data_IF_518658340500
#
_entry.id   IF_518658340500
#
_cell.length_a   1.000
_cell.length_b   1.000
_cell.length_c   1.000
_cell.angle_alpha   90.00
_cell.angle_beta   90.00
_cell.angle_gamma   90.00
#
_symmetry.space_group_name_H-M   'P 1'
#
loop_
_entity.id
_entity.type
_entity.pdbx_description
1 polymer ?
#
# COMPACT_ATOMS: atom_id res chain seq x y z
N UNK A 1 -29.42 9.97 -19.36
CA UNK A 1 -28.97 10.91 -19.13
C UNK A 1 -27.61 11.24 -19.10
N UNK A 2 -27.32 12.47 -19.20
CA UNK A 2 -25.81 12.70 -20.04
C UNK A 2 -24.82 12.75 -18.74
N UNK A 3 -23.87 12.45 -19.00
CA UNK A 3 -22.25 12.30 -18.48
C UNK A 3 -21.98 13.60 -18.18
N UNK A 4 -23.19 14.41 -17.74
CA UNK A 4 -22.29 15.98 -18.08
C UNK A 4 -21.22 16.60 -17.12
N UNK A 5 -20.48 15.28 -15.86
CA UNK A 5 -19.90 15.61 -15.28
C UNK A 5 -18.67 14.49 -15.13
N UNK A 6 -18.37 13.79 -15.39
CA UNK A 6 -17.93 12.41 -15.72
C UNK A 6 -16.45 12.47 -16.54
N UNK A 7 -16.51 13.38 -17.71
CA UNK A 7 -16.29 13.40 -18.88
C UNK A 7 -15.47 14.98 -18.81
N UNK A 8 -15.41 15.75 -17.47
CA UNK A 8 -15.11 17.45 -17.09
C UNK A 8 -13.54 17.42 -16.62
N UNK A 9 -13.21 17.93 -16.54
CA UNK A 9 -11.32 18.09 -16.30
C UNK A 9 -11.87 18.21 -14.41
N UNK A 10 -10.40 17.55 -13.75
CA UNK A 10 -10.78 18.13 -12.49
C UNK A 10 -9.55 18.23 -11.72
N UNK A 11 -9.29 19.62 -10.89
CA UNK A 11 -7.80 19.61 -10.40
C UNK A 11 -7.71 19.10 -9.10
N UNK A 12 -6.41 17.70 -9.03
CA UNK A 12 -6.40 16.85 -7.70
C UNK A 12 -5.01 17.63 -7.32
N UNK A 13 -4.98 18.12 -6.73
CA UNK A 13 -3.77 18.41 -5.40
C UNK A 13 -2.94 19.18 -7.00
N UNK A 14 -1.38 18.72 -7.03
CA UNK A 14 -0.71 19.30 -7.83
C UNK A 14 -0.78 19.01 -9.51
N UNK A 15 -1.76 18.01 -9.46
CA UNK A 15 -2.36 17.47 -11.30
C UNK A 15 -3.76 18.47 -11.51
N UNK A 16 -4.05 17.91 -12.91
CA UNK A 16 -5.30 18.58 -13.57
C UNK A 16 -5.59 16.88 -14.37
N UNK A 17 -6.37 16.41 -13.86
CA UNK A 17 -7.16 15.29 -14.34
C UNK A 17 -8.13 15.75 -15.85
N UNK A 18 -7.83 14.89 -16.51
CA UNK A 18 -8.64 15.26 -17.88
C UNK A 18 -10.47 14.99 -18.10
N UNK A 19 -10.50 13.84 -16.60
CA UNK A 19 -12.17 13.34 -16.61
C UNK A 19 -12.12 12.96 -15.24
N UNK A 20 -13.13 12.18 -14.66
CA UNK A 20 -13.62 11.91 -13.55
C UNK A 20 -13.64 10.65 -12.83
N UNK A 21 -12.97 9.70 -14.26
CA UNK A 21 -13.31 7.93 -14.12
C UNK A 21 -11.89 7.75 -13.84
N UNK A 22 -11.47 7.91 -12.38
CA UNK A 22 -10.20 7.30 -11.83
C UNK A 22 -10.38 5.56 -12.05
N UNK A 23 -9.07 4.97 -11.93
CA UNK A 23 -8.78 3.40 -11.97
C UNK A 23 -8.40 3.69 -10.36
N UNK A 24 -9.35 2.52 -9.58
CA UNK A 24 -9.14 2.03 -8.16
C UNK A 24 -7.75 1.40 -7.95
N UNK A 25 -7.37 1.39 -6.82
CA UNK A 25 -6.22 0.76 -6.27
C UNK A 25 -6.76 -0.60 -6.33
N UNK A 26 -6.21 -1.94 -7.17
CA UNK A 26 -6.79 -3.11 -7.75
C UNK A 26 -5.12 -4.15 -7.16
N UNK A 27 -5.16 -4.92 -6.15
CA UNK A 27 -4.24 -5.77 -6.10
C UNK A 27 -4.30 -7.09 -6.97
N UNK A 28 -2.90 -7.33 -7.69
CA UNK A 28 -3.11 -8.23 -8.98
C UNK A 28 -1.74 -9.52 -8.63
N UNK A 29 -0.59 -9.26 -7.52
CA UNK A 29 -0.10 -10.22 -7.09
C UNK A 29 0.89 -10.93 -8.29
N UNK A 30 1.60 -10.00 -9.09
CA UNK A 30 1.96 -10.50 -10.25
C UNK A 30 3.69 -9.70 -10.03
N UNK A 31 4.07 -9.46 -8.97
CA UNK A 31 5.65 -8.61 -8.90
C UNK A 31 6.22 -9.87 -8.89
N UNK A 32 7.57 -9.80 -9.21
CA UNK A 32 8.89 -11.03 -9.08
C UNK A 32 8.94 -11.03 -7.72
N UNK A 33 9.29 -12.45 -7.39
CA UNK A 33 9.80 -12.81 -6.23
C UNK A 33 11.19 -13.55 -6.58
N UNK A 34 12.53 -13.41 -5.87
CA UNK A 34 12.37 -12.67 -4.69
C UNK A 34 12.58 -11.23 -4.93
N UNK A 35 12.25 -10.13 -3.88
CA UNK A 35 12.61 -8.92 -4.25
C UNK A 35 10.95 -8.13 -4.42
N UNK A 36 10.41 -8.53 -4.63
CA UNK A 36 8.59 -8.15 -5.07
C UNK A 36 8.96 -7.01 -5.74
N UNK A 37 9.40 -7.21 -7.16
CA UNK A 37 9.76 -6.24 -8.01
C UNK A 37 8.94 -6.47 -8.99
N UNK A 38 8.27 -5.23 -9.32
CA UNK A 38 7.62 -4.41 -10.50
C UNK A 38 7.89 -5.34 -11.97
N UNK A 39 6.99 -5.64 -12.79
CA UNK A 39 7.68 -6.24 -14.22
C UNK A 39 6.89 -5.44 -15.52
N UNK A 40 7.39 -5.76 -16.54
CA UNK A 40 7.36 -5.10 -17.68
C UNK A 40 5.92 -5.66 -18.21
N UNK A 41 5.06 -6.54 -17.29
CA UNK A 41 3.85 -7.10 -17.82
C UNK A 41 2.77 -6.15 -17.05
N UNK A 42 3.21 -5.49 -15.75
CA UNK A 42 2.78 -4.61 -15.11
C UNK A 42 3.03 -3.08 -15.60
N UNK A 43 4.03 -2.84 -16.37
CA UNK A 43 4.28 -1.39 -17.19
C UNK A 43 3.37 -1.79 -18.19
N UNK A 44 3.00 -2.48 -19.07
CA UNK A 44 1.76 -2.75 -20.25
C UNK A 44 0.54 -2.96 -19.74
N UNK A 45 0.09 -3.63 -18.88
CA UNK A 45 -1.14 -2.93 -17.84
C UNK A 45 -1.41 -1.78 -17.82
N UNK A 46 -0.72 -0.85 -16.82
CA UNK A 46 -0.69 0.43 -16.39
C UNK A 46 -1.08 1.45 -17.76
N UNK A 47 -0.02 1.37 -18.69
CA UNK A 47 -0.06 1.86 -20.17
C UNK A 47 -1.30 2.06 -20.75
N UNK A 48 -1.95 0.37 -20.78
CA UNK A 48 -3.13 0.19 -21.00
C UNK A 48 -3.96 1.25 -21.09
N UNK A 49 -4.08 1.50 -19.14
CA UNK A 49 -5.25 2.89 -18.84
C UNK A 49 -4.85 3.84 -18.52
N UNK A 50 -4.26 4.50 -19.05
CA UNK A 50 -3.35 5.70 -19.06
C UNK A 50 -4.85 6.50 -19.48
N UNK A 51 -5.65 6.46 -19.68
CA UNK A 51 -6.86 7.43 -20.43
C UNK A 51 -7.72 7.48 -19.26
N UNK A 52 -7.32 6.45 -17.87
CA UNK A 52 -8.21 7.09 -17.23
C UNK A 52 -7.77 8.43 -16.66
N UNK A 53 -8.84 9.19 -15.46
CA UNK A 53 -8.44 10.38 -14.81
C UNK A 53 -7.44 10.41 -14.33
N UNK A 54 -7.27 9.31 -13.06
CA UNK A 54 -6.36 9.14 -12.74
C UNK A 54 -6.01 8.02 -12.44
N UNK A 55 -5.22 6.75 -12.26
CA UNK A 55 -4.73 5.97 -12.08
C UNK A 55 -4.03 5.46 -10.62
N UNK A 56 -4.94 4.81 -9.76
CA UNK A 56 -4.09 4.27 -8.50
C UNK A 56 -3.84 2.71 -8.66
N UNK A 57 -2.62 2.88 -8.40
CA UNK A 57 -1.78 1.11 -8.28
C UNK A 57 -2.68 0.70 -7.81
N UNK A 58 -2.06 -0.44 -7.72
CA UNK A 58 -2.12 -1.64 -7.01
C UNK A 58 -1.32 -1.21 -5.40
N UNK A 59 -2.09 -1.93 -4.18
CA UNK A 59 -1.05 -1.37 -2.84
C UNK A 59 -0.05 -1.81 -2.81
N UNK A 60 1.16 -1.19 -2.19
CA UNK A 60 2.58 -1.39 -2.70
C UNK A 60 3.27 -0.93 -1.29
N UNK A 61 4.31 -1.93 -1.00
CA UNK A 61 4.92 -2.04 0.46
C UNK A 61 5.58 -1.07 0.50
N UNK A 62 5.61 -0.13 1.86
CA UNK A 62 6.61 0.82 2.31
C UNK A 62 7.59 0.29 3.04
N UNK A 63 8.03 -1.05 3.35
CA UNK A 63 9.29 -1.96 3.79
C UNK A 63 9.20 -3.26 3.61
N UNK A 64 9.99 -4.22 4.10
CA UNK A 64 9.64 -5.47 3.71
C UNK A 64 8.61 -6.00 4.86
N UNK A 65 8.60 -5.29 6.50
CA UNK A 65 7.75 -5.89 7.34
C UNK A 65 6.49 -5.64 7.07
N UNK A 66 6.10 -4.46 5.82
CA UNK A 66 4.98 -4.43 5.47
C UNK A 66 3.83 -5.28 4.53
N UNK A 67 4.96 -6.47 4.24
CA UNK A 67 4.32 -7.38 3.13
C UNK A 67 3.12 -8.40 3.68
N UNK A 68 1.83 -8.53 3.03
CA UNK A 68 1.19 -9.69 3.16
C UNK A 68 1.04 -10.37 2.19
N UNK A 69 0.97 -10.64 1.24
CA UNK A 69 0.81 -10.91 0.35
C UNK A 69 1.76 -11.22 -0.61
N UNK A 70 2.17 -12.35 -0.94
CA UNK A 70 2.78 -13.01 -2.10
C UNK A 70 2.60 -12.80 -3.13
N UNK A 71 3.84 -11.93 -4.16
CA UNK A 71 3.68 -10.65 -5.27
C UNK A 71 2.92 -9.76 -5.07
N UNK A 72 2.66 -9.35 -4.38
CA UNK A 72 2.69 -8.07 -4.09
C UNK A 72 3.66 -6.69 -4.19
N UNK A 73 3.83 -5.64 -5.00
CA UNK A 73 5.07 -4.96 -5.15
C UNK A 73 5.53 -4.33 -3.98
N UNK A 74 6.69 -4.00 -3.59
CA UNK A 74 7.23 -2.81 -2.82
C UNK A 74 7.84 -1.59 -3.18
N UNK A 75 8.32 -0.92 -2.48
CA UNK A 75 9.00 0.45 -2.99
C UNK A 75 10.00 0.76 -1.96
N UNK A 76 10.75 0.29 -1.59
CA UNK A 76 11.48 0.15 -0.23
C UNK A 76 13.23 -0.09 -0.84
N UNK A 77 13.64 -0.77 -1.68
CA UNK A 77 14.46 -1.14 -2.47
C UNK A 77 14.85 -0.43 -3.85
N UNK A 78 16.06 -0.36 -3.89
CA UNK A 78 16.57 0.23 -5.35
C UNK A 78 16.01 -0.39 -6.69
N UNK A 79 15.97 -1.48 -6.66
CA UNK A 79 15.42 -2.46 -7.73
C UNK A 79 13.86 -2.46 -8.05
N UNK A 80 13.10 -2.21 -6.91
CA UNK A 80 11.60 -1.40 -6.93
C UNK A 80 11.52 -0.36 -7.34
N UNK A 81 12.06 0.84 -6.89
CA UNK A 81 12.11 1.98 -7.03
C UNK A 81 12.66 2.01 -8.95
N UNK A 82 13.74 1.84 -9.49
CA UNK A 82 14.03 1.53 -10.90
C UNK A 82 12.48 0.69 -11.94
N UNK A 83 12.36 -0.08 -11.35
CA UNK A 83 11.31 -0.79 -12.07
C UNK A 83 9.98 0.02 -11.95
N UNK A 84 9.57 0.52 -11.07
CA UNK A 84 8.52 1.84 -10.56
C UNK A 84 8.27 2.84 -11.68
N UNK A 85 9.79 2.94 -11.83
CA UNK A 85 10.32 4.71 -12.71
C UNK A 85 9.68 3.83 -14.21
N UNK A 86 9.93 2.87 -14.67
CA UNK A 86 9.92 2.05 -15.80
C UNK A 86 8.00 2.12 -16.32
N UNK A 87 7.03 2.11 -15.30
CA UNK A 87 6.18 2.07 -15.47
C UNK A 87 5.53 3.17 -15.11
N UNK A 88 5.85 4.40 -14.37
CA UNK A 88 5.43 5.33 -14.32
C UNK A 88 5.41 5.99 -15.79
N UNK A 89 6.84 6.39 -16.09
CA UNK A 89 7.08 6.45 -17.39
C UNK A 89 6.28 6.64 -18.87
N UNK A 90 5.82 4.82 -18.68
CA UNK A 90 4.95 4.25 -19.59
C UNK A 90 4.07 4.99 -19.49
N UNK A 91 3.48 5.29 -18.46
CA UNK A 91 1.61 6.28 -18.29
C UNK A 91 2.25 7.43 -18.59
N UNK A 92 3.20 7.92 -18.33
CA UNK A 92 3.44 9.69 -18.72
C UNK A 92 3.44 9.73 -20.02
N UNK A 93 4.37 8.76 -20.80
CA UNK A 93 4.28 8.98 -22.90
C UNK A 93 2.70 8.96 -23.19
N UNK A 94 2.32 8.00 -22.17
CA UNK A 94 0.78 8.25 -22.49
C UNK A 94 -0.27 8.93 -22.62
N UNK A 95 0.23 10.63 -21.72
CA UNK A 95 0.22 11.41 -20.89
C UNK A 95 -0.67 11.15 -20.54
N UNK A 96 -1.13 10.10 -19.00
CA UNK A 96 -1.60 9.62 -18.27
C UNK A 96 -1.15 10.21 -16.99
N UNK A 97 -2.12 10.40 -15.46
CA UNK A 97 -1.56 10.46 -14.21
C UNK A 97 -1.76 9.46 -13.34
N UNK A 98 -0.70 8.56 -12.37
CA UNK A 98 -0.48 7.90 -11.55
C UNK A 98 0.00 8.05 -10.12
N UNK A 99 -1.22 7.86 -9.69
CA UNK A 99 -1.18 7.45 -7.98
C UNK A 99 -0.58 6.13 -7.00
N UNK A 100 0.40 6.08 -6.45
CA UNK A 100 0.91 4.82 -5.75
C UNK A 100 -0.13 4.83 -4.47
N UNK A 101 -0.84 3.60 -4.46
CA UNK A 101 -1.03 3.57 -3.21
C UNK A 101 -0.19 2.59 -2.03
N UNK A 102 0.00 3.48 -1.08
CA UNK A 102 1.07 3.11 0.17
C UNK A 102 0.64 2.55 1.13
N UNK A 103 0.72 1.17 1.56
CA UNK A 103 0.32 0.24 2.77
C UNK A 103 1.25 -0.13 3.76
N UNK A 104 1.07 -0.21 4.93
CA UNK A 104 1.50 -1.53 5.61
C UNK A 104 0.63 -2.75 5.90
N UNK A 105 0.74 -3.93 5.47
CA UNK A 105 -0.68 -4.92 5.95
C UNK A 105 -1.04 -5.10 7.42
N UNK A 106 -0.14 -5.14 8.12
CA UNK A 106 -0.04 -5.76 9.61
C UNK A 106 -0.55 -6.89 9.73
N UNK A 107 -1.86 -6.92 10.57
CA UNK A 107 -1.92 -8.47 10.90
C UNK A 107 -2.66 -8.98 9.81
N UNK A 108 -3.25 -8.96 8.69
CA UNK A 108 -3.30 -9.42 7.07
C UNK A 108 -2.21 -9.88 6.34
N UNK A 109 -1.67 -10.71 7.35
CA UNK A 109 -0.17 -11.05 6.65
C UNK A 109 -0.34 -12.74 7.44
N UNK A 110 1.39 -13.37 6.60
CA UNK A 110 1.95 -14.56 6.94
C UNK A 110 2.91 -14.65 7.67
N UNK A 111 3.75 -15.44 8.59
CA UNK A 111 5.01 -15.32 9.20
C UNK A 111 5.99 -15.53 8.20
N UNK A 112 5.54 -16.38 7.32
CA UNK A 112 6.43 -16.81 5.96
C UNK A 112 6.62 -15.90 5.00
N UNK A 113 6.02 -15.04 4.91
CA UNK A 113 6.47 -13.63 4.37
C UNK A 113 6.98 -12.35 4.88
N UNK A 114 7.15 -12.55 6.54
CA UNK A 114 8.13 -11.21 6.96
C UNK A 114 9.31 -11.49 7.38
N UNK A 115 10.04 -11.05 7.31
CA UNK A 115 11.51 -10.89 7.55
C UNK A 115 12.22 -12.24 8.99
N UNK A 116 12.94 -12.77 8.73
CA UNK A 116 13.31 -13.65 9.46
C UNK A 116 11.81 -14.88 9.91
N UNK A 117 11.11 -14.74 9.01
CA UNK A 117 9.82 -15.58 9.54
C UNK A 117 9.03 -15.28 10.78
N UNK A 118 9.53 -14.10 11.32
CA UNK A 118 8.81 -13.63 12.61
C UNK A 118 7.29 -13.37 12.81
N UNK A 119 6.35 -13.32 13.73
CA UNK A 119 5.04 -12.86 13.68
C UNK A 119 5.05 -11.13 13.22
N UNK A 120 4.12 -11.33 12.16
CA UNK A 120 3.34 -9.82 11.10
C UNK A 120 3.35 -8.75 13.05
N UNK A 121 3.07 -7.79 12.65
CA UNK A 121 3.07 -6.31 13.58
C UNK A 121 1.58 -6.13 13.16
N UNK A 122 1.01 -5.57 14.66
CA UNK A 122 -0.45 -4.78 14.61
C UNK A 122 -0.45 -3.89 15.89
N UNK A 123 -1.72 -2.80 16.21
CA UNK A 123 -1.47 -2.59 17.64
C UNK A 123 -1.68 -3.56 18.67
N UNK A 124 -2.62 -4.41 18.03
CA UNK A 124 -2.30 -5.59 19.40
C UNK A 124 -2.51 -7.08 19.17
N UNK A 125 -1.99 -7.83 19.71
CA UNK A 125 -1.99 -9.06 19.42
C UNK A 125 -3.09 -10.30 19.18
N UNK A 126 -4.26 -9.81 18.41
CA UNK A 126 -5.40 -9.94 17.64
C UNK A 126 -5.52 -10.63 16.42
N UNK A 127 -5.43 -11.90 16.24
CA UNK A 127 -5.52 -12.66 14.83
C UNK A 127 -6.33 -11.20 13.71
N UNK A 128 -6.00 -11.84 12.72
CA UNK A 128 -7.07 -10.67 11.67
C UNK A 128 -8.67 -11.74 11.30
N UNK A 129 -8.49 -13.49 11.36
CA UNK A 129 -9.57 -14.56 11.50
C UNK A 129 -9.89 -14.24 10.21
N UNK A 130 -8.77 -14.29 9.30
CA UNK A 130 -9.26 -13.96 7.67
C UNK A 130 -8.15 -14.80 6.82
N UNK A 131 -7.85 -14.83 6.02
CA UNK A 131 -6.87 -15.35 4.86
C UNK A 131 -5.70 -14.12 3.77
N UNK A 132 -4.62 -14.53 4.22
CA UNK A 132 -4.02 -14.09 3.10
C UNK A 132 -3.64 -15.09 1.78
N UNK A 133 -2.77 -14.52 0.80
CA UNK A 133 -2.29 -15.14 -0.09
C UNK A 133 -0.95 -15.61 -0.65
N UNK A 134 -0.17 -16.44 -0.38
CA UNK A 134 0.40 -17.09 -0.68
C UNK A 134 1.23 -17.60 -2.08
N UNK A 135 1.96 -17.76 -2.07
CA UNK A 135 2.09 -18.68 -3.74
C UNK A 135 2.74 -19.96 -3.26
N UNK A 136 2.23 -21.04 -4.47
CA UNK A 136 3.00 -22.30 -3.93
C UNK A 136 4.06 -22.87 -4.51
N UNK A 137 4.73 -24.11 -4.94
CA UNK A 137 5.72 -24.35 -5.58
C UNK A 137 5.87 -24.25 -6.67
N UNK A 138 4.88 -24.39 -7.48
CA UNK A 138 4.80 -23.72 -8.88
C UNK A 138 4.32 -22.29 -8.85
N UNK A 139 4.99 -21.90 -8.08
CA UNK A 139 4.48 -20.29 -8.24
C UNK A 139 2.82 -19.57 -8.12
N UNK A 140 1.77 -20.70 -7.88
CA UNK A 140 0.17 -19.99 -8.08
C UNK A 140 0.05 -19.64 -6.61
N UNK A 141 -0.92 -18.91 -7.23
CA UNK A 141 -1.47 -17.94 -6.00
C UNK A 141 -2.57 -19.42 -4.61
N UNK A 142 -2.30 -18.93 -3.61
CA UNK A 142 -2.66 -20.01 -2.60
C UNK A 142 -3.42 -19.49 -1.70
N UNK A 143 -4.65 -19.27 -0.37
CA UNK A 143 -5.16 -18.89 0.27
C UNK A 143 -4.67 -19.64 1.86
N UNK A 144 -4.05 -18.90 2.54
CA UNK A 144 -3.67 -19.46 3.94
C UNK A 144 -4.53 -18.68 5.10
N UNK A 145 -4.49 -19.07 6.19
CA UNK A 145 -4.99 -18.47 7.05
C UNK A 145 -3.90 -17.08 7.85
N UNK A 146 -4.20 -15.99 8.40
CA UNK A 146 -3.34 -15.07 8.59
C UNK A 146 -2.68 -15.49 10.08
N UNK A 147 -1.30 -15.35 9.88
CA UNK A 147 -0.29 -15.29 11.46
C UNK A 147 -1.05 -14.47 12.48
N UNK A 148 -1.16 -14.88 13.67
CA UNK A 148 -1.60 -14.06 14.82
C UNK A 148 -0.09 -13.28 15.13
N UNK A 149 -0.71 -11.78 15.27
CA UNK A 149 0.23 -10.65 15.27
C UNK A 149 0.98 -10.47 16.74
N UNK A 150 2.07 -10.18 16.64
CA UNK A 150 2.56 -9.76 17.68
C UNK A 150 2.32 -7.62 17.91
N UNK A 151 1.87 -7.40 19.18
CA UNK A 151 1.30 -6.12 19.27
C UNK A 151 3.08 -5.64 18.93
N UNK A 152 2.71 -3.82 18.19
CA UNK A 152 4.11 -3.15 18.59
C UNK A 152 4.18 -2.74 19.62
N UNK A 153 5.38 -2.27 19.53
CA UNK A 153 5.56 -1.52 21.09
C UNK A 153 5.62 0.03 21.12
N UNK A 154 5.76 0.75 21.84
CA UNK A 154 4.93 2.17 21.39
C UNK A 154 6.40 2.89 20.85
N UNK A 155 7.35 2.68 21.29
CA UNK A 155 8.69 2.69 20.69
C UNK A 155 9.06 2.65 19.48
N UNK A 156 8.46 1.46 18.77
CA UNK A 156 8.75 0.97 17.42
C UNK A 156 7.86 2.06 16.47
N UNK A 157 6.71 2.95 17.05
CA UNK A 157 5.77 3.38 15.77
C UNK A 157 6.33 4.26 15.18
N UNK A 158 7.56 5.32 15.63
CA UNK A 158 8.13 6.26 14.86
C UNK A 158 9.09 5.47 13.64
N UNK A 159 9.33 4.25 14.00
CA UNK A 159 9.87 3.17 12.55
C UNK A 159 8.97 3.06 11.92
N UNK A 160 7.71 2.76 12.07
CA UNK A 160 6.78 2.61 11.19
C UNK A 160 6.09 3.84 10.36
N UNK A 161 6.11 4.91 10.90
CA UNK A 161 6.30 6.64 10.80
C UNK A 161 7.26 6.65 9.64
N UNK A 162 8.40 6.54 9.90
CA UNK A 162 9.39 6.57 9.30
C UNK A 162 9.81 6.39 8.03
N UNK A 163 9.13 4.43 7.82
CA UNK A 163 8.98 3.57 7.02
C UNK A 163 7.90 4.28 5.55
N UNK A 164 7.01 5.15 6.21
CA UNK A 164 5.95 5.70 5.21
C UNK A 164 6.57 7.02 4.89
N UNK A 165 7.24 7.88 5.55
CA UNK A 165 7.89 8.95 4.94
C UNK A 165 9.25 8.50 4.22
N UNK A 166 9.52 7.74 4.23
CA UNK A 166 10.57 7.06 2.62
C UNK A 166 9.97 6.59 2.16
N UNK A 167 9.41 5.87 1.97
CA UNK A 167 7.88 5.15 0.94
C UNK A 167 7.83 6.41 -0.22
N UNK A 168 7.09 7.48 0.54
CA UNK A 168 6.55 8.64 0.10
C UNK A 168 7.88 9.31 -0.76
N UNK A 169 9.23 9.76 -0.32
CA UNK A 169 10.07 10.19 -1.23
C UNK A 169 10.89 9.12 -1.92
N UNK A 170 10.62 7.87 -1.77
CA UNK A 170 11.15 6.89 -2.63
C UNK A 170 9.80 6.78 -4.14
N UNK A 171 8.48 7.34 -3.96
CA UNK A 171 7.51 7.73 -5.01
C UNK A 171 7.50 8.60 -5.72
N UNK A 172 8.24 9.65 -4.97
CA UNK A 172 8.90 10.69 -6.05
C UNK A 172 9.61 10.36 -6.74
N UNK A 173 10.77 9.71 -6.63
CA UNK A 173 11.84 9.59 -7.12
C UNK A 173 11.58 8.32 -8.63
N UNK A 174 10.44 7.43 -8.04
CA UNK A 174 9.84 6.74 -8.91
C UNK A 174 8.90 7.63 -10.01
N UNK A 175 8.93 8.58 -10.26
CA UNK A 175 8.05 9.52 -10.86
C UNK A 175 6.45 9.21 -10.82
N UNK A 176 5.82 9.10 -9.28
CA UNK A 176 4.76 9.24 -9.02
C UNK A 176 4.37 10.45 -9.07
N UNK A 177 3.29 10.63 -9.48
CA UNK A 177 2.25 12.41 -9.65
C UNK A 177 1.65 12.46 -8.11
N UNK A 178 1.21 11.68 -7.06
CA UNK A 178 0.58 11.44 -6.31
C UNK A 178 0.77 10.08 -5.18
N UNK A 179 0.64 10.44 -3.87
CA UNK A 179 0.20 9.29 -2.77
C UNK A 179 -0.82 9.03 -2.16
N UNK A 180 -1.27 7.35 -2.20
CA UNK A 180 -2.63 7.64 -1.89
C UNK A 180 -1.93 6.84 -0.25
N UNK A 181 -3.01 6.90 0.77
CA UNK A 181 -2.04 6.49 1.92
C UNK A 181 -3.81 5.45 2.36
N UNK A 182 -3.02 4.08 2.15
CA UNK A 182 -3.98 3.03 2.80
C UNK A 182 -4.49 2.93 4.06
N UNK A 183 -4.96 3.71 4.44
CA UNK A 183 -5.85 3.81 5.76
C UNK A 183 -7.16 3.14 6.07
N UNK A 184 -7.59 1.89 5.36
CA UNK A 184 -8.61 1.06 4.93
C UNK A 184 -8.88 0.10 4.93
N UNK A 185 -9.69 -0.82 5.19
CA UNK A 185 -9.60 -2.16 4.45
C UNK A 185 -8.96 -2.96 5.50
N UNK A 186 -8.76 -2.76 6.66
CA UNK A 186 -8.25 -3.58 7.94
C UNK A 186 -6.73 -3.39 8.19
N UNK A 187 -6.15 -2.84 6.76
CA UNK A 187 -4.28 -2.99 7.26
C UNK A 187 -4.00 -1.99 8.11
N UNK A 188 -2.91 -1.68 8.31
CA UNK A 188 -2.13 -1.43 9.51
C UNK A 188 -2.76 0.15 10.42
N UNK A 189 -2.90 1.12 9.48
CA UNK A 189 -3.29 2.22 9.68
C UNK A 189 -5.06 1.64 10.15
N UNK A 190 -5.80 1.32 9.58
CA UNK A 190 -7.25 0.82 9.75
C UNK A 190 -7.01 0.02 10.94
N UNK A 191 -6.31 -0.64 11.50
CA UNK A 191 -6.08 -2.04 12.26
C UNK A 191 -6.37 -0.49 13.81
N UNK A 192 -5.32 0.12 13.78
CA UNK A 192 -5.10 0.88 14.94
C UNK A 192 -6.40 1.80 14.85
N UNK A 193 -7.02 2.77 13.67
CA UNK A 193 -8.13 3.01 13.77
C UNK A 193 -9.43 2.72 14.42
N UNK A 194 -9.25 1.05 14.34
CA UNK A 194 -10.42 0.34 14.64
C UNK A 194 -10.61 0.14 16.21
N UNK A 195 -11.45 0.29 17.02
CA UNK A 195 -11.51 -0.18 18.71
C UNK A 195 -11.44 -1.88 18.85
N UNK A 196 -12.46 -2.52 17.50
CA UNK A 196 -12.22 -3.82 17.17
C UNK A 196 -10.64 -4.59 17.21
N UNK A 197 -9.94 -3.66 17.12
CA UNK A 197 -8.43 -4.41 16.61
C UNK A 197 -7.51 -4.08 17.51
N UNK A 198 -7.95 -2.55 18.02
CA UNK A 198 -6.88 -1.71 19.00
C UNK A 198 -7.56 -1.71 20.11
N UNK A 199 -7.12 -2.75 20.89
CA UNK A 199 -7.00 -3.09 22.59
C UNK A 199 -5.94 -1.94 23.38
N UNK A 200 -4.59 -1.12 22.99
CA UNK A 200 -3.80 -0.83 23.63
C UNK A 200 -4.69 0.26 24.48
N UNK A 201 -3.69 0.69 25.50
CA UNK A 201 -3.93 1.16 26.64
C UNK A 201 -2.70 2.35 26.53
N UNK A 202 -1.83 2.84 25.83
CA UNK A 202 -1.23 3.58 26.03
C UNK A 202 -1.85 4.97 24.86
N UNK A 203 -1.06 5.65 24.63
CA UNK A 203 -1.30 6.95 23.71
C UNK A 203 -1.86 6.81 22.08
N UNK A 204 -1.39 5.39 22.11
CA UNK A 204 -2.06 5.00 20.12
C UNK A 204 -3.70 4.70 20.66
N UNK A 205 -3.90 3.81 21.68
CA UNK A 205 -5.51 3.49 21.84
C UNK A 205 -6.69 4.04 22.70
N UNK A 206 -7.35 3.08 22.62
CA UNK A 206 -8.79 4.05 23.42
C UNK A 206 -9.47 4.67 22.97
N UNK A 207 -9.08 6.35 23.08
CA UNK A 207 -10.43 7.05 22.97
C UNK A 207 -9.97 7.84 21.14
N UNK A 208 -10.75 8.23 20.73
CA UNK A 208 -10.57 8.59 18.83
C UNK A 208 -9.26 8.98 18.37
N UNK A 209 -8.48 9.91 19.17
CA UNK A 209 -7.76 10.87 19.44
C UNK A 209 -6.49 10.15 18.89
N UNK A 210 -6.79 9.14 20.04
CA UNK A 210 -5.03 8.32 20.06
C UNK A 210 -5.52 6.98 18.93
N UNK A 211 -6.24 6.81 18.96
CA UNK A 211 -6.42 6.00 17.69
C UNK A 211 -6.15 6.05 16.29
N UNK A 212 -6.38 7.61 16.19
CA UNK A 212 -5.88 8.16 15.03
C UNK A 212 -4.78 8.98 14.48
N UNK A 213 -4.07 8.87 15.97
CA UNK A 213 -2.75 9.48 15.86
C UNK A 213 -2.02 8.82 15.49
N UNK A 214 -1.40 7.53 14.79
CA UNK A 214 -0.40 6.97 14.13
C UNK A 214 -0.82 7.54 12.47
N UNK A 215 -2.19 7.42 11.98
CA UNK A 215 -2.30 8.04 10.58
C UNK A 215 -2.37 9.61 10.71
N UNK A 216 -2.44 10.44 11.25
CA UNK A 216 -2.19 11.26 11.30
C UNK A 216 -0.84 12.03 11.37
N UNK A 217 0.49 11.05 12.01
CA UNK A 217 1.65 11.63 12.36
C UNK A 217 1.85 10.92 10.51
N UNK A 218 1.46 10.16 10.27
CA UNK A 218 2.08 9.54 9.03
C UNK A 218 1.58 10.59 8.00
N UNK A 219 0.21 11.50 7.78
CA UNK A 219 0.09 12.70 6.53
C UNK A 219 1.09 13.38 7.36
N UNK A 220 1.33 13.90 8.59
CA UNK A 220 2.32 15.11 8.64
C UNK A 220 4.00 14.40 8.35
N UNK A 221 4.11 13.82 8.37
CA UNK A 221 5.27 13.13 7.68
C UNK A 221 5.83 13.20 6.32
N UNK A 222 4.61 12.96 5.49
CA UNK A 222 4.72 13.15 3.98
C UNK A 222 5.20 14.09 3.46
#
# INVERSE_FOLDING_TARGET
MSSAKLFTPLKVGAITATNRVFMAPLTRLRSIEPGDIPTPLMAEYYRQRASAGLIISEATQISAQAKGYAGAPGLHSDEQIAAWKKITQGVHAQGGHMAVQLWHTGRISHASLQPSGQAPVAPSAINAGTRTSLRDENGQAIRVETSTPRALDTHEIPGIVNDFRQAIANAREAGFDLVELHSAHGYLLHQFLSPSSNHRTDQYGGSVENRARLVLEVVDAG
#
